data_IF_825752798292
#
_entry.id   IF_825752798292
#
_cell.length_a   1.000
_cell.length_b   1.000
_cell.length_c   1.000
_cell.angle_alpha   90.00
_cell.angle_beta   90.00
_cell.angle_gamma   90.00
#
_symmetry.space_group_name_H-M   'P 1'
#
loop_
_entity.id
_entity.type
_entity.pdbx_description
1 polymer ?
#
# COMPACT_ATOMS: atom_id res chain seq x y z
N UNK A 1 12.40 11.67 -5.87
CA UNK A 1 11.51 10.27 -6.16
C UNK A 1 10.87 10.07 -5.20
N UNK A 2 9.95 9.01 -5.93
CA UNK A 2 8.90 8.75 -5.08
C UNK A 2 9.01 7.23 -5.31
N UNK A 3 8.67 6.49 -4.08
CA UNK A 3 8.13 5.63 -3.53
C UNK A 3 6.66 5.07 -2.97
N UNK A 4 5.93 3.89 -3.55
CA UNK A 4 5.02 3.53 -3.47
C UNK A 4 4.66 2.64 -2.35
N UNK A 5 4.14 2.65 -1.25
CA UNK A 5 4.31 1.51 -0.27
C UNK A 5 2.83 1.05 0.68
N UNK A 6 2.56 0.14 0.58
CA UNK A 6 1.87 -0.63 1.47
C UNK A 6 1.95 -1.88 2.73
N UNK A 7 1.79 -2.37 3.33
CA UNK A 7 1.87 -3.33 3.96
C UNK A 7 0.74 -4.35 4.21
N UNK A 8 1.58 -5.91 4.50
CA UNK A 8 -0.06 -6.69 4.98
C UNK A 8 1.00 -6.87 6.70
N UNK A 9 -0.44 -7.40 7.27
CA UNK A 9 0.17 -7.66 8.80
C UNK A 9 -0.36 -9.18 9.04
N UNK A 10 0.03 -9.34 10.07
CA UNK A 10 -0.75 -10.75 11.04
C UNK A 10 -1.65 -10.24 11.89
N UNK A 11 -2.43 -11.40 12.74
CA UNK A 11 -3.60 -11.12 13.51
C UNK A 11 -2.99 -10.51 14.96
N UNK A 12 -1.51 -10.20 15.27
CA UNK A 12 -1.26 -10.20 16.54
C UNK A 12 -0.56 -8.41 15.94
N UNK A 13 -0.43 -7.82 14.56
CA UNK A 13 -0.42 -6.50 13.87
C UNK A 13 1.10 -6.01 13.58
N UNK A 14 1.83 -7.23 13.96
CA UNK A 14 3.45 -7.43 12.97
C UNK A 14 3.18 -7.54 11.06
N UNK A 15 3.95 -6.69 11.14
CA UNK A 15 4.09 -6.59 9.45
C UNK A 15 4.11 -7.77 8.55
N UNK A 16 3.78 -8.34 7.87
CA UNK A 16 4.13 -9.58 7.32
C UNK A 16 4.31 -9.78 5.81
N UNK A 17 4.22 -8.59 5.13
CA UNK A 17 4.82 -8.08 3.54
C UNK A 17 4.44 -6.79 3.90
N UNK A 18 6.26 -6.19 2.80
CA UNK A 18 6.03 -4.91 2.88
C UNK A 18 6.03 -4.41 1.02
N UNK A 19 5.20 -4.21 0.15
CA UNK A 19 5.16 -3.91 -1.01
C UNK A 19 5.71 -2.22 -0.96
N UNK A 20 7.13 -1.91 -2.00
CA UNK A 20 7.19 -0.97 -2.44
C UNK A 20 7.42 -0.75 -3.92
N UNK A 21 6.66 -0.08 -4.83
CA UNK A 21 6.51 0.26 -5.89
C UNK A 21 7.61 1.52 -6.64
N UNK A 22 8.76 1.72 -7.06
CA UNK A 22 9.35 2.32 -7.55
C UNK A 22 9.67 2.64 -9.16
N UNK A 23 9.60 3.37 -9.92
CA UNK A 23 9.55 3.64 -11.31
C UNK A 23 10.94 3.24 -11.77
N UNK A 24 11.73 3.59 -11.23
CA UNK A 24 13.58 3.17 -11.45
C UNK A 24 13.31 2.09 -11.36
N UNK A 25 13.33 0.89 -10.23
CA UNK A 25 13.43 -0.07 -9.44
C UNK A 25 12.30 -1.67 -9.75
N UNK A 26 11.34 -0.91 -10.23
CA UNK A 26 10.22 -1.80 -10.13
C UNK A 26 9.45 -2.14 -8.36
N UNK A 27 8.45 -2.72 -8.48
CA UNK A 27 8.24 -3.54 -7.47
C UNK A 27 9.41 -4.47 -6.85
N UNK A 28 9.59 -4.28 -5.49
CA UNK A 28 9.78 -5.13 -4.61
C UNK A 28 8.82 -5.41 -3.22
N UNK A 29 8.53 -6.68 -2.99
CA UNK A 29 7.96 -7.15 -1.69
C UNK A 29 9.46 -7.95 -1.05
N UNK A 30 8.80 -7.36 0.04
CA UNK A 30 9.88 -7.97 1.36
C UNK A 30 8.93 -8.74 2.23
N UNK A 31 8.82 -10.23 2.95
CA UNK A 31 8.45 -10.88 3.38
C UNK A 31 8.46 -11.58 4.58
N UNK A 32 8.34 -11.12 5.79
CA UNK A 32 8.08 -12.28 6.76
C UNK A 32 9.93 -11.47 7.64
N UNK A 33 10.77 -12.80 7.89
CA UNK A 33 12.23 -12.63 8.02
C UNK A 33 12.91 -11.29 7.02
N UNK A 34 12.31 -11.46 5.60
CA UNK A 34 13.25 -10.38 5.36
C UNK A 34 12.97 -8.61 5.50
N UNK A 35 12.03 -8.35 6.59
CA UNK A 35 11.94 -6.83 7.02
C UNK A 35 12.28 -6.66 8.05
N UNK A 36 13.43 -5.97 7.96
CA UNK A 36 14.44 -5.59 8.87
C UNK A 36 15.05 -4.08 8.28
N UNK A 37 15.73 -3.62 8.89
CA UNK A 37 15.94 -1.93 8.94
C UNK A 37 16.86 -2.08 7.75
N UNK A 38 17.76 -2.65 7.21
CA UNK A 38 18.32 -2.78 6.41
C UNK A 38 17.79 -2.77 4.96
N UNK A 39 16.79 -3.97 4.87
CA UNK A 39 16.02 -4.39 3.71
C UNK A 39 15.09 -2.86 3.27
N UNK A 40 14.80 -2.31 4.14
CA UNK A 40 13.51 -1.14 4.19
C UNK A 40 14.01 -0.22 3.63
N UNK A 41 15.45 0.20 4.39
CA UNK A 41 16.43 1.38 3.81
C UNK A 41 16.90 1.27 2.12
N UNK A 42 16.99 -0.56 1.57
CA UNK A 42 17.55 -0.35 0.35
C UNK A 42 16.74 -0.62 -0.48
N UNK A 43 15.35 -0.83 0.15
CA UNK A 43 13.91 -0.42 -0.92
C UNK A 43 13.00 1.31 -1.42
N UNK A 44 14.17 1.62 -0.07
CA UNK A 44 13.96 3.27 -0.12
C UNK A 44 14.98 4.26 -0.41
N UNK A 45 16.16 3.44 -0.68
CA UNK A 45 16.99 4.38 -0.89
C UNK A 45 17.05 5.45 -2.25
N UNK A 46 17.89 6.90 -1.97
CA UNK A 46 17.61 7.86 -2.51
C UNK A 46 15.54 8.39 -3.40
N UNK A 47 15.13 7.48 -2.10
CA UNK A 47 13.35 7.92 -2.08
C UNK A 47 13.68 9.50 -1.46
N UNK A 48 12.03 10.83 -1.78
CA UNK A 48 12.05 11.67 -0.97
C UNK A 48 10.68 12.00 -0.11
N UNK A 49 9.87 11.01 -1.71
CA UNK A 49 8.75 11.06 -0.69
C UNK A 49 8.10 9.44 -0.95
N UNK A 50 7.48 8.91 0.34
CA UNK A 50 6.58 7.81 0.37
C UNK A 50 5.07 8.22 0.25
N UNK A 51 4.63 7.37 -1.23
CA UNK A 51 2.93 7.50 -1.27
C UNK A 51 2.02 6.39 -1.01
N UNK A 52 1.58 6.43 0.08
CA UNK A 52 0.59 5.69 0.87
C UNK A 52 -0.82 5.83 0.28
N UNK A 53 -1.97 4.89 1.06
CA UNK A 53 -3.17 5.39 0.98
C UNK A 53 -3.47 5.06 2.91
N UNK A 54 -4.35 5.96 2.94
CA UNK A 54 -3.95 5.72 5.13
C UNK A 54 -2.85 5.85 5.75
N UNK A 55 -1.72 5.74 5.01
CA UNK A 55 -0.13 5.03 5.57
C UNK A 55 0.35 6.20 6.98
N UNK A 56 -0.01 7.45 7.07
CA UNK A 56 0.22 8.55 7.95
C UNK A 56 -0.10 7.44 9.05
N UNK A 57 -1.25 6.89 9.32
CA UNK A 57 -2.17 6.45 10.63
C UNK A 57 -1.76 5.10 10.41
N UNK A 58 -1.43 4.08 9.94
CA UNK A 58 -1.44 2.54 9.98
C UNK A 58 0.01 2.11 9.29
N UNK A 59 0.13 2.16 8.26
CA UNK A 59 1.16 1.69 7.46
C UNK A 59 3.14 1.94 7.99
N UNK A 60 2.85 3.19 8.10
CA UNK A 60 3.87 4.35 8.31
C UNK A 60 4.31 4.07 9.69
N UNK A 61 3.40 3.67 10.76
CA UNK A 61 4.02 4.27 12.25
C UNK A 61 4.40 1.89 12.75
N UNK A 62 3.37 1.47 11.86
CA UNK A 62 3.35 -0.07 12.43
C UNK A 62 4.77 -0.50 11.87
N UNK A 63 5.32 -0.12 10.66
CA UNK A 63 6.36 -0.44 9.95
C UNK A 63 7.56 0.06 10.75
N UNK A 64 8.08 1.81 11.25
CA UNK A 64 8.52 1.94 12.21
C UNK A 64 8.77 1.38 13.55
N UNK A 65 7.65 0.89 14.07
CA UNK A 65 7.87 0.11 15.12
C UNK A 65 8.72 -1.17 15.09
N UNK A 66 8.39 -1.77 14.18
CA UNK A 66 8.67 -2.99 13.91
C UNK A 66 10.05 -2.71 13.23
N UNK A 67 10.84 -2.12 12.39
CA UNK A 67 11.95 -2.19 12.12
C UNK A 67 12.58 -1.16 12.81
N UNK A 68 11.87 -0.74 13.60
CA UNK A 68 12.86 0.61 14.46
C UNK A 68 13.33 1.85 13.65
N UNK A 69 12.98 2.34 12.59
CA UNK A 69 13.84 3.66 11.74
C UNK A 69 12.00 4.09 11.73
N UNK A 70 12.99 5.63 11.68
CA UNK A 70 12.11 7.40 11.53
C UNK A 70 11.90 7.61 10.04
N UNK A 71 10.86 6.72 9.58
CA UNK A 71 10.23 7.00 8.48
C UNK A 71 9.76 8.29 8.36
N UNK A 72 9.21 8.41 8.74
CA UNK A 72 8.21 9.74 8.31
C UNK A 72 8.95 11.21 8.80
N UNK A 73 10.25 10.65 9.88
CA UNK A 73 11.15 11.97 9.95
C UNK A 73 12.25 12.07 8.73
N UNK A 74 12.36 10.86 7.61
CA UNK A 74 13.40 11.12 6.77
C UNK A 74 12.38 11.41 5.67
N UNK A 75 11.51 10.78 5.37
CA UNK A 75 10.73 11.29 4.05
C UNK A 75 9.11 12.02 4.30
N UNK A 76 9.30 12.60 3.12
CA UNK A 76 7.98 13.17 3.05
C UNK A 76 6.53 12.11 2.50
N UNK A 77 5.93 12.53 3.59
CA UNK A 77 4.54 11.33 3.59
C UNK A 77 3.36 11.85 2.88
N UNK A 78 3.41 11.32 1.50
CA UNK A 78 1.91 11.65 0.70
C UNK A 78 0.83 10.57 0.73
N UNK A 79 0.14 11.09 1.75
CA UNK A 79 -1.26 10.21 1.93
C UNK A 79 -2.42 10.44 1.07
N UNK A 80 -2.65 9.55 0.20
CA UNK A 80 -3.58 9.60 -0.77
C UNK A 80 -4.98 9.61 0.05
N UNK A 81 -5.44 8.75 0.73
CA UNK A 81 -6.84 9.18 1.69
C UNK A 81 -7.08 10.50 1.68
N UNK A 82 -5.76 11.64 2.41
CA UNK A 82 -6.00 13.02 2.65
C UNK A 82 -6.14 13.51 1.39
N UNK A 83 -5.49 13.21 0.67
CA UNK A 83 -5.42 13.78 -0.77
C UNK A 83 -6.95 13.93 -1.60
N UNK A 84 -7.45 12.21 -1.61
CA UNK A 84 -8.73 11.79 -1.61
C UNK A 84 -9.62 13.12 -1.09
N UNK A 85 -9.59 13.19 0.07
CA UNK A 85 -10.86 13.86 1.05
C UNK A 85 -10.81 15.30 0.64
N UNK A 86 -9.80 15.67 0.18
CA UNK A 86 -9.40 16.90 0.49
C UNK A 86 -10.11 17.45 -1.44
N UNK A 87 -10.21 16.69 -1.90
CA UNK A 87 -11.22 16.34 -3.58
C UNK A 87 -12.59 16.37 -3.61
N UNK A 88 -12.94 15.92 -1.90
CA UNK A 88 -14.18 15.34 -1.95
C UNK A 88 -14.59 14.08 -2.01
N UNK A 89 -13.82 13.56 -2.48
CA UNK A 89 -13.44 11.85 -2.31
C UNK A 89 -13.99 10.86 -0.95
N UNK A 90 -14.60 10.18 -0.93
CA UNK A 90 -14.83 9.60 0.47
C UNK A 90 -14.68 8.08 -0.45
N UNK A 91 -14.16 7.00 1.27
CA UNK A 91 -14.47 5.87 0.85
C UNK A 91 -12.68 5.32 0.80
N UNK A 92 -13.03 3.59 1.21
CA UNK A 92 -11.53 3.37 1.57
C UNK A 92 -10.62 2.93 -0.24
N UNK A 93 -9.54 2.51 -0.41
CA UNK A 93 -8.84 2.58 -1.55
C UNK A 93 -9.66 1.61 -2.78
N UNK A 94 -10.27 0.49 -2.07
CA UNK A 94 -11.20 -0.56 -3.07
C UNK A 94 -12.19 0.49 -3.57
N UNK A 95 -12.76 0.85 -2.83
CA UNK A 95 -14.20 1.77 -3.35
C UNK A 95 -13.97 2.57 -4.85
N UNK A 96 -12.56 3.52 -3.88
CA UNK A 96 -12.09 4.54 -5.21
C UNK A 96 -11.61 4.05 -6.53
N UNK A 97 -11.29 2.73 -6.49
CA UNK A 97 -10.66 1.95 -7.46
C UNK A 97 -12.04 1.36 -8.36
N UNK A 98 -12.87 1.33 -7.73
CA UNK A 98 -14.11 0.57 -8.15
C UNK A 98 -14.63 1.75 -8.91
N UNK A 99 -14.84 2.93 -8.44
CA UNK A 99 -15.55 4.40 -8.77
C UNK A 99 -14.67 4.99 -10.04
N UNK A 100 -13.11 4.73 -9.98
CA UNK A 100 -12.44 5.32 -10.97
C UNK A 100 -11.92 4.04 -11.74
N UNK A 101 -12.75 2.86 -12.05
CA UNK A 101 -12.21 1.56 -12.94
C UNK A 101 -11.17 1.36 -13.14
N UNK A 102 -10.37 1.48 -11.88
CA UNK A 102 -8.99 0.95 -11.54
C UNK A 102 -9.37 -0.77 -11.17
N UNK A 103 -8.39 -1.30 -12.19
CA UNK A 103 -8.48 -2.71 -12.61
C UNK A 103 -8.06 -3.52 -11.37
N UNK A 104 -8.71 -4.43 -10.45
CA UNK A 104 -7.96 -5.62 -9.68
C UNK A 104 -8.77 -6.98 -10.14
N UNK A 105 -7.34 -7.81 -10.12
CA UNK A 105 -7.88 -9.35 -10.20
C UNK A 105 -8.50 -10.15 -8.34
N UNK A 106 -7.92 -9.50 -7.47
CA UNK A 106 -8.28 -10.05 -6.69
C UNK A 106 -9.59 -8.89 -5.51
N UNK A 107 -10.52 -9.05 -6.58
CA UNK A 107 -12.00 -8.47 -6.11
C UNK A 107 -12.46 -9.73 -5.47
N UNK A 108 -13.28 -8.83 -4.00
CA UNK A 108 -13.46 -9.28 -3.21
C UNK A 108 -12.96 -9.79 -2.34
N UNK A 109 -11.71 -9.72 -2.31
CA UNK A 109 -10.63 -9.85 -0.65
C UNK A 109 -10.33 -8.86 -0.38
N UNK A 110 -10.80 -8.97 1.24
CA UNK A 110 -10.27 -8.09 2.44
C UNK A 110 -9.39 -8.65 3.02
N UNK A 111 -8.29 -6.96 4.13
CA UNK A 111 -7.60 -7.15 4.99
C UNK A 111 -7.98 -8.38 5.88
N UNK A 112 -9.18 -8.93 6.07
CA UNK A 112 -9.62 -9.80 6.67
C UNK A 112 -8.80 -11.24 5.57
N UNK A 113 -9.06 -11.27 4.50
CA UNK A 113 -8.38 -12.32 4.03
C UNK A 113 -6.92 -12.80 3.99
N UNK A 114 -6.07 -11.42 3.97
CA UNK A 114 -5.12 -11.04 4.48
C UNK A 114 -4.37 -11.90 5.53
N UNK A 115 -5.16 -11.85 6.30
CA UNK A 115 -4.31 -12.16 7.29
C UNK A 115 -5.00 -13.60 7.69
N UNK A 116 -5.82 -14.21 6.93
CA UNK A 116 -5.96 -15.61 6.73
C UNK A 116 -4.81 -16.15 5.89
N UNK A 117 -4.52 -15.68 4.73
CA UNK A 117 -3.53 -16.14 3.69
C UNK A 117 -2.23 -16.08 4.34
N UNK A 118 -2.22 -15.25 5.65
CA UNK A 118 -0.61 -15.10 5.87
C UNK A 118 -0.67 -16.50 6.82
N UNK A 119 -1.51 -16.34 7.94
CA UNK A 119 -1.73 -18.13 8.58
C UNK A 119 -2.00 -19.02 8.25
N UNK A 120 -2.38 -19.27 7.11
CA UNK A 120 -2.03 -20.63 6.01
C UNK A 120 -0.95 -20.59 5.41
N UNK A 121 -0.28 -20.02 5.04
CA UNK A 121 1.30 -19.58 4.83
C UNK A 121 2.62 -19.78 5.63
N UNK A 122 2.13 -19.15 6.84
CA UNK A 122 2.97 -19.65 8.35
C UNK A 122 3.05 -20.87 9.04
N UNK A 123 1.61 -21.24 9.50
CA UNK A 123 1.12 -22.14 9.94
C UNK A 123 1.22 -23.93 9.44
N UNK A 124 1.03 -23.79 8.00
CA UNK A 124 0.86 -24.97 7.44
C UNK A 124 2.17 -25.19 5.77
N UNK A 125 2.56 -23.67 5.60
CA UNK A 125 3.74 -23.50 4.64
C UNK A 125 3.05 -23.45 3.21
N UNK A 126 1.58 -23.48 2.99
CA UNK A 126 1.24 -23.00 2.07
C UNK A 126 1.34 -21.99 1.10
N UNK A 127 2.02 -22.22 0.14
CA UNK A 127 2.76 -21.01 -0.84
C UNK A 127 2.12 -20.52 -1.89
N UNK A 128 0.45 -21.08 -2.33
CA UNK A 128 -0.55 -20.48 -2.92
C UNK A 128 -1.26 -19.25 -2.01
N UNK A 129 -1.15 -20.13 -0.81
CA UNK A 129 -1.47 -18.89 0.06
C UNK A 129 -1.05 -17.76 0.03
N UNK A 130 0.50 -17.87 -0.12
CA UNK A 130 1.60 -16.20 0.06
C UNK A 130 1.47 -15.68 -1.21
N UNK A 131 1.51 -16.77 -2.11
CA UNK A 131 1.31 -15.91 -3.71
C UNK A 131 -0.21 -15.55 -3.75
N UNK A 132 -1.05 -15.65 -2.94
CA UNK A 132 -2.83 -14.70 -3.16
C UNK A 132 -2.39 -13.64 -2.21
N UNK A 133 -1.67 -13.57 -1.22
CA UNK A 133 -1.34 -12.26 -0.57
C UNK A 133 -0.28 -11.27 -1.24
N UNK A 134 0.83 -11.78 -1.88
CA UNK A 134 1.68 -10.93 -2.47
C UNK A 134 0.77 -10.56 -3.61
N UNK A 135 0.49 -11.24 -4.78
CA UNK A 135 -0.50 -10.86 -5.65
C UNK A 135 -1.90 -9.67 -5.25
N UNK A 136 -2.17 -9.63 -3.77
CA UNK A 136 -3.25 -8.78 -3.30
C UNK A 136 -2.44 -7.61 -2.68
N UNK A 137 -1.29 -7.89 -2.11
CA UNK A 137 -0.48 -6.51 -1.96
C UNK A 137 0.47 -5.67 -3.10
N UNK A 138 0.80 -6.34 -4.22
CA UNK A 138 0.94 -6.03 -5.27
C UNK A 138 0.02 -5.03 -5.98
N UNK A 139 -1.16 -5.56 -6.01
CA UNK A 139 -2.17 -4.83 -6.53
C UNK A 139 -2.76 -3.73 -5.67
N UNK A 140 -2.80 -3.64 -4.53
CA UNK A 140 -2.84 -2.01 -3.58
C UNK A 140 -1.80 -1.34 -4.00
N UNK A 141 -0.51 -1.80 -4.09
CA UNK A 141 0.58 -0.86 -4.01
C UNK A 141 0.66 -0.21 -5.28
N UNK A 142 0.32 -1.14 -7.02
CA UNK A 142 0.32 -0.70 -7.78
C UNK A 142 -0.96 0.47 -8.29
N UNK A 143 -2.08 0.05 -7.44
CA UNK A 143 -3.28 0.85 -7.54
C UNK A 143 -3.28 2.25 -7.12
N UNK A 144 -2.31 2.23 -6.13
CA UNK A 144 -1.59 3.82 -5.61
C UNK A 144 -1.18 4.53 -6.89
N UNK A 145 -0.28 4.35 -7.59
CA UNK A 145 0.18 4.51 -8.72
C UNK A 145 -0.98 5.73 -9.24
N UNK A 146 -2.08 4.98 -10.06
CA UNK A 146 -3.30 4.95 -11.03
C UNK A 146 -3.70 6.00 -9.86
N UNK A 147 -4.07 6.03 -8.70
CA UNK A 147 -5.30 6.59 -7.77
C UNK A 147 -4.11 7.88 -8.16
N UNK A 148 -3.03 8.02 -7.54
CA UNK A 148 -2.45 9.60 -7.55
C UNK A 148 -2.19 10.32 -8.81
N UNK A 149 -2.62 9.55 -9.91
CA UNK A 149 -2.77 9.92 -11.00
C UNK A 149 -4.10 11.16 -11.47
N UNK A 150 -4.79 10.21 -10.76
CA UNK A 150 -6.30 10.61 -10.82
C UNK A 150 -6.46 11.87 -10.17
N UNK A 151 -5.91 11.87 -8.28
CA UNK A 151 -6.28 12.62 -7.46
C UNK A 151 -5.65 14.20 -7.81
N UNK A 152 -4.29 13.89 -7.74
CA UNK A 152 -2.67 14.41 -7.84
C UNK A 152 -2.42 15.29 -9.44
N UNK A 153 -2.62 14.10 -10.35
CA UNK A 153 -2.39 14.73 -11.76
C UNK A 153 -3.59 15.47 -12.36
N UNK A 154 -4.75 15.30 -11.91
CA UNK A 154 -6.33 15.80 -12.55
C UNK A 154 -6.24 16.85 -11.42
N UNK A 155 -6.00 17.39 -10.59
CA UNK A 155 -6.30 18.38 -10.09
C UNK A 155 -6.88 19.60 -10.87
N UNK A 156 -7.81 19.93 -10.90
CA UNK A 156 -8.80 21.15 -10.84
C UNK A 156 -10.04 21.09 -12.27
N UNK A 157 -10.00 19.59 -13.01
CA UNK A 157 -11.09 19.67 -13.71
C UNK A 157 -12.06 18.45 -14.09
N UNK A 158 -12.23 17.83 -12.78
CA UNK A 158 -13.16 16.59 -12.29
C UNK A 158 -14.22 17.70 -11.72
N UNK A 159 -15.17 18.08 -12.37
CA UNK A 159 -16.85 18.29 -12.43
C UNK A 159 -17.50 16.89 -11.69
N UNK A 160 -18.14 16.56 -10.38
CA UNK A 160 -18.57 15.48 -10.22
C UNK A 160 -19.69 15.32 -11.48
N UNK A 161 -19.84 14.02 -12.05
CA UNK A 161 -21.31 13.88 -12.54
C UNK A 161 -22.33 13.76 -11.20
N UNK A 162 -23.16 14.59 -11.61
CA UNK A 162 -24.42 14.73 -10.97
C UNK A 162 -25.34 13.47 -11.47
N UNK A 163 -25.58 12.54 -10.97
CA UNK A 163 -26.84 11.48 -11.05
C UNK A 163 -27.61 11.81 -10.38
N UNK A 164 -28.74 12.16 -11.50
CA UNK A 164 -30.30 12.31 -10.71
C UNK A 164 -30.89 11.20 -10.71
#
# INVERSE_FOLDING_TARGET
>A
MKAYLDIETCADGDVTVVGVFREDRGLRQLVGGEITDVTVWEALEGVDTICTFNGDRFDLPILERQVRVDLRGHFRSLDLLRECRRAGLKGGLKQLEQRFGIARSTRGMSGWDALQLWARYENEGDRAALGALLEYNREDVMNLVQLERIVVGVGLDFEPRNEN
#
